data_IF_432344794627
#
_entry.id   IF_432344794627
#
_cell.length_a   1.000
_cell.length_b   1.000
_cell.length_c   1.000
_cell.angle_alpha   90.00
_cell.angle_beta   90.00
_cell.angle_gamma   90.00
#
_symmetry.space_group_name_H-M   'P 1'
#
loop_
_entity.id
_entity.type
_entity.pdbx_description
1 polymer ?
#
# COMPACT_ATOMS: atom_id res chain seq x y z
N UNK A 1 7.79 3.53 21.95
CA UNK A 1 8.55 1.77 21.44
C UNK A 1 8.15 1.17 23.21
N UNK A 2 7.12 0.39 22.75
CA UNK A 2 6.72 -0.52 24.13
C UNK A 2 7.03 -1.34 23.95
N UNK A 3 7.89 -2.16 25.08
CA UNK A 3 8.68 -3.14 25.62
C UNK A 3 8.65 -4.38 24.79
N UNK A 4 9.88 -4.07 24.15
CA UNK A 4 9.98 -4.91 23.17
C UNK A 4 10.62 -6.36 23.90
N UNK A 5 8.93 -6.96 24.02
CA UNK A 5 9.21 -8.97 24.51
C UNK A 5 8.94 -9.63 22.69
N UNK A 6 10.22 -10.34 22.44
CA UNK A 6 10.37 -11.27 21.64
C UNK A 6 9.20 -12.07 21.68
N UNK A 7 8.38 -12.58 21.29
CA UNK A 7 7.48 -13.93 21.40
C UNK A 7 7.82 -14.49 19.63
N UNK A 8 7.83 -15.84 19.79
CA UNK A 8 7.55 -16.83 18.74
C UNK A 8 6.31 -16.78 18.24
N UNK A 9 5.89 -16.23 17.27
CA UNK A 9 4.63 -16.44 16.68
C UNK A 9 4.42 -18.08 15.89
N UNK A 10 3.45 -18.31 16.67
CA UNK A 10 2.90 -19.50 15.71
C UNK A 10 1.73 -19.42 15.12
N UNK A 11 0.92 -20.67 14.40
CA UNK A 11 -0.10 -21.05 13.82
C UNK A 11 -1.19 -20.56 14.93
N UNK A 12 -0.91 -20.48 16.31
CA UNK A 12 -1.60 -20.90 17.45
C UNK A 12 -1.88 -19.80 18.29
N UNK A 13 -0.74 -19.11 18.30
CA UNK A 13 -0.33 -17.48 18.55
C UNK A 13 -0.67 -16.61 17.56
N UNK A 14 -1.93 -15.95 17.93
CA UNK A 14 -2.23 -14.70 17.18
C UNK A 14 -1.94 -13.71 17.53
N UNK A 15 -1.41 -12.38 17.12
CA UNK A 15 -1.10 -10.81 18.07
C UNK A 15 -2.48 -10.76 18.56
N UNK A 16 -2.38 -9.89 19.74
CA UNK A 16 -3.70 -9.51 20.36
C UNK A 16 -4.38 -8.66 18.93
N UNK A 17 -5.71 -8.40 19.72
CA UNK A 17 -6.66 -7.13 18.54
C UNK A 17 -6.13 -6.16 18.26
N UNK A 18 -5.67 -5.36 19.35
CA UNK A 18 -4.39 -4.21 18.50
C UNK A 18 -3.68 -4.03 18.47
N UNK A 19 -3.18 -4.83 17.88
CA UNK A 19 -1.81 -5.00 17.21
C UNK A 19 -1.80 -5.35 15.77
N UNK A 20 -1.63 -4.38 15.34
CA UNK A 20 -1.72 -3.62 13.84
C UNK A 20 -0.46 -3.84 13.56
N UNK A 21 0.73 -4.23 13.62
CA UNK A 21 2.12 -4.27 13.41
C UNK A 21 3.03 -4.93 13.92
N UNK A 22 4.06 -6.03 13.51
CA UNK A 22 4.47 -7.21 13.80
C UNK A 22 5.86 -7.00 13.28
N UNK A 23 7.07 -6.87 13.97
CA UNK A 23 8.72 -6.92 13.31
C UNK A 23 8.74 -8.13 13.05
N UNK A 24 9.41 -8.93 12.43
CA UNK A 24 10.59 -10.14 12.46
C UNK A 24 11.70 -9.37 12.83
N UNK A 25 12.67 -10.02 13.79
CA UNK A 25 14.23 -10.14 13.77
C UNK A 25 14.61 -11.49 13.46
N UNK A 26 15.80 -11.41 12.93
CA UNK A 26 16.40 -12.70 12.04
C UNK A 26 17.94 -12.71 13.68
N UNK A 27 17.47 -13.75 14.26
CA UNK A 27 18.93 -13.86 15.91
C UNK A 27 20.14 -14.30 15.02
N UNK A 28 19.81 -14.90 14.01
CA UNK A 28 21.21 -15.40 13.27
C UNK A 28 22.07 -14.27 12.54
N UNK A 29 21.02 -13.41 11.84
CA UNK A 29 21.62 -12.48 10.88
C UNK A 29 21.71 -11.22 11.79
N UNK A 30 21.34 -11.06 12.70
CA UNK A 30 21.07 -9.94 14.10
C UNK A 30 20.87 -8.79 13.32
N UNK A 31 19.24 -8.76 12.59
CA UNK A 31 19.02 -8.05 11.81
C UNK A 31 17.47 -7.77 11.50
N UNK A 32 16.61 -6.73 11.79
CA UNK A 32 14.98 -6.57 11.09
C UNK A 32 15.24 -7.22 9.69
N UNK A 33 13.87 -8.29 9.60
CA UNK A 33 13.71 -8.57 8.04
C UNK A 33 12.52 -8.41 7.66
N UNK A 34 11.69 -8.79 8.63
CA UNK A 34 10.01 -8.63 8.43
C UNK A 34 9.51 -7.69 9.07
N UNK A 35 8.46 -6.20 8.02
CA UNK A 35 7.67 -5.63 8.90
C UNK A 35 5.89 -6.30 8.21
N UNK A 36 4.85 -6.94 8.99
CA UNK A 36 4.29 -7.18 8.79
C UNK A 36 3.43 -6.34 8.82
N UNK A 37 2.19 -5.65 7.99
CA UNK A 37 1.18 -4.97 8.71
C UNK A 37 -0.15 -5.73 8.75
N UNK A 38 -0.81 -5.44 9.97
CA UNK A 38 -2.29 -6.40 10.07
C UNK A 38 -3.40 -5.21 9.72
N UNK A 39 -3.99 -4.95 7.96
CA UNK A 39 -4.99 -4.38 8.04
C UNK A 39 -6.86 -4.67 8.72
N UNK A 40 -7.18 -3.73 9.26
CA UNK A 40 -9.10 -4.25 9.02
C UNK A 40 -9.94 -4.65 8.51
N UNK A 41 -9.23 -4.98 7.85
CA UNK A 41 -10.35 -5.92 6.48
C UNK A 41 -10.92 -7.07 7.05
N UNK A 42 -11.57 -7.47 6.20
CA UNK A 42 -12.23 -9.12 6.08
C UNK A 42 -11.70 -10.18 5.06
N UNK A 43 -11.69 -11.53 5.18
CA UNK A 43 -11.09 -12.43 3.77
C UNK A 43 -11.74 -11.42 2.94
N UNK A 44 -12.71 -11.00 2.60
CA UNK A 44 -13.74 -10.41 0.90
C UNK A 44 -13.41 -8.77 1.14
N UNK A 45 -12.82 -8.40 1.88
CA UNK A 45 -12.92 -6.78 2.14
C UNK A 45 -11.50 -6.18 2.74
N UNK A 46 -11.02 -5.32 1.68
CA UNK A 46 -9.84 -4.88 2.38
C UNK A 46 -9.93 -2.93 2.47
N UNK A 47 -9.95 -2.46 3.59
CA UNK A 47 -10.26 -1.65 4.29
C UNK A 47 -8.90 -0.70 4.38
N UNK A 48 -8.99 0.54 3.93
CA UNK A 48 -7.68 1.66 3.92
C UNK A 48 -7.33 1.70 5.46
N UNK A 49 -6.50 1.08 6.49
CA UNK A 49 -6.41 1.79 7.42
C UNK A 49 -5.98 2.92 8.22
N UNK A 50 -5.73 3.83 7.20
CA UNK A 50 -5.99 5.38 7.97
C UNK A 50 -7.16 6.00 7.45
N UNK A 51 -7.77 5.42 6.72
CA UNK A 51 -9.25 6.47 6.43
C UNK A 51 -10.08 5.17 6.27
N UNK A 52 -11.52 4.31 6.90
CA UNK A 52 -11.64 3.03 7.47
C UNK A 52 -13.46 3.21 6.23
N UNK A 53 -13.62 4.74 5.97
CA UNK A 53 -13.97 5.11 4.88
C UNK A 53 -14.13 4.45 3.64
N UNK A 54 -12.85 4.04 3.13
CA UNK A 54 -12.27 3.59 1.73
C UNK A 54 -11.90 2.00 2.04
N UNK A 55 -13.32 1.97 0.89
CA UNK A 55 -13.30 0.11 1.45
C UNK A 55 -13.21 -0.36 -0.13
N UNK A 56 -12.59 -1.61 -0.40
CA UNK A 56 -12.60 -2.24 -1.76
C UNK A 56 -13.05 -3.62 -1.37
N UNK A 57 -13.02 -4.41 -2.89
CA UNK A 57 -13.28 -5.92 -2.55
C UNK A 57 -11.31 -6.12 -2.85
N UNK A 58 -11.05 -7.41 -1.80
CA UNK A 58 -10.04 -7.83 -1.51
C UNK A 58 -9.44 -8.35 -2.92
N UNK A 59 -10.09 -9.14 -3.74
CA UNK A 59 -10.12 -9.33 -5.16
C UNK A 59 -9.68 -7.71 -5.90
N UNK A 60 -10.18 -7.04 -5.84
CA UNK A 60 -9.82 -5.97 -6.86
C UNK A 60 -8.42 -5.63 -6.39
N UNK A 61 -7.96 -5.66 -4.90
CA UNK A 61 -6.78 -4.85 -4.19
C UNK A 61 -5.49 -5.72 -4.08
N UNK A 62 -5.93 -6.91 -4.39
CA UNK A 62 -4.93 -7.98 -4.07
C UNK A 62 -4.50 -8.72 -5.77
N UNK A 63 -3.50 -8.58 -6.28
CA UNK A 63 -2.65 -8.93 -7.37
C UNK A 63 -2.17 -10.42 -7.11
N UNK A 64 -1.52 -11.14 -7.87
CA UNK A 64 -1.09 -12.25 -7.95
C UNK A 64 0.28 -12.08 -8.79
N UNK A 65 1.41 -12.22 -8.73
CA UNK A 65 2.48 -12.57 -9.65
C UNK A 65 2.67 -13.45 -10.42
N UNK A 66 3.01 -13.24 -11.40
CA UNK A 66 3.31 -14.88 -12.34
C UNK A 66 3.42 -15.80 -12.02
N UNK A 67 4.45 -15.89 -10.43
CA UNK A 67 4.76 -17.15 -9.70
C UNK A 67 3.77 -17.00 -8.61
N UNK A 68 2.95 -16.54 -8.60
CA UNK A 68 1.53 -17.06 -7.39
C UNK A 68 1.60 -16.02 -6.41
N UNK A 69 2.49 -15.53 -5.94
CA UNK A 69 3.11 -14.21 -5.15
C UNK A 69 1.75 -13.34 -4.88
N UNK A 70 0.85 -13.59 -3.70
CA UNK A 70 -0.42 -12.39 -3.62
C UNK A 70 0.33 -10.50 -3.37
N UNK A 71 -0.05 -9.68 -3.86
CA UNK A 71 0.78 -8.44 -3.84
C UNK A 71 -0.07 -7.28 -3.31
N UNK A 72 -0.20 -6.10 -2.54
CA UNK A 72 -1.08 -5.26 -2.86
C UNK A 72 -0.93 -4.55 -4.01
N UNK A 73 -2.46 -3.96 -4.83
CA UNK A 73 -2.19 -2.96 -5.77
C UNK A 73 -1.22 -2.03 -5.46
N UNK A 74 -0.52 -1.41 -6.64
CA UNK A 74 0.54 -0.84 -6.48
C UNK A 74 -0.26 0.91 -6.23
N UNK A 75 -1.34 0.94 -6.68
CA UNK A 75 -2.15 2.47 -6.53
C UNK A 75 -2.28 2.36 -4.85
N UNK A 76 -2.51 1.70 -4.19
CA UNK A 76 -3.08 1.31 -2.75
C UNK A 76 -1.44 1.39 -2.07
N UNK A 77 -0.50 1.05 -2.27
CA UNK A 77 0.64 1.11 -1.72
C UNK A 77 1.28 2.52 -1.81
N UNK A 78 1.09 3.12 -2.75
CA UNK A 78 1.64 4.71 -3.54
C UNK A 78 0.58 5.66 -2.50
N UNK A 79 -0.52 5.25 -1.71
CA UNK A 79 -1.77 6.06 -1.55
C UNK A 79 -0.98 6.27 0.02
N UNK A 80 -0.53 4.70 0.69
CA UNK A 80 0.21 4.90 1.83
C UNK A 80 1.49 5.30 1.68
N UNK A 81 2.22 5.93 0.95
CA UNK A 81 3.60 6.60 0.88
C UNK A 81 3.62 7.96 0.76
N UNK A 82 1.91 8.61 0.14
CA UNK A 82 1.59 9.74 0.18
C UNK A 82 1.98 10.59 1.35
N UNK A 83 1.28 10.11 2.39
CA UNK A 83 1.35 10.49 4.08
C UNK A 83 2.24 10.90 4.31
N UNK A 84 3.87 10.76 4.03
CA UNK A 84 5.14 10.87 4.01
C UNK A 84 6.09 10.37 3.52
N UNK A 85 6.17 11.14 2.42
CA UNK A 85 6.79 11.04 1.02
C UNK A 85 8.29 10.97 1.07
N UNK A 86 9.16 9.74 1.28
CA UNK A 86 10.69 9.58 1.06
C UNK A 86 11.11 9.54 0.10
N UNK A 87 12.24 10.02 -0.11
CA UNK A 87 12.69 9.67 -1.76
C UNK A 87 12.74 8.55 -2.19
N UNK A 88 12.87 7.58 -1.50
CA UNK A 88 12.64 6.41 -2.43
C UNK A 88 11.04 5.91 -2.40
N UNK A 89 10.28 6.71 -2.17
CA UNK A 89 8.90 6.36 -1.93
C UNK A 89 8.57 7.40 -3.18
N UNK A 90 9.49 8.47 -4.01
CA UNK A 90 9.69 9.17 -4.90
C UNK A 90 10.07 8.48 -6.46
N UNK A 91 10.91 7.61 -5.77
CA UNK A 91 11.57 6.33 -6.66
C UNK A 91 10.76 5.34 -7.28
N UNK A 92 9.68 4.94 -6.08
CA UNK A 92 8.63 3.87 -6.22
C UNK A 92 7.50 4.21 -7.15
N UNK A 93 7.51 5.80 -6.87
CA UNK A 93 6.13 6.74 -7.23
C UNK A 93 6.60 6.25 -9.07
N UNK A 94 7.77 6.74 -9.35
CA UNK A 94 8.18 7.18 -11.13
C UNK A 94 8.26 5.52 -11.69
N UNK A 95 8.81 4.52 -10.94
CA UNK A 95 8.47 3.09 -11.71
C UNK A 95 7.29 2.88 -11.98
N UNK A 96 6.41 2.59 -11.21
CA UNK A 96 5.18 2.13 -11.14
C UNK A 96 4.24 3.23 -11.97
N UNK A 97 3.68 4.03 -12.12
CA UNK A 97 3.05 4.77 -12.61
C UNK A 97 2.78 4.51 -13.95
N UNK A 98 3.42 4.14 -14.84
CA UNK A 98 3.77 3.74 -16.29
C UNK A 98 3.42 2.99 -16.63
N UNK A 99 3.70 1.88 -15.42
CA UNK A 99 3.01 0.60 -15.39
C UNK A 99 1.74 0.00 -15.12
N UNK A 100 1.01 1.21 -13.80
CA UNK A 100 -0.49 1.35 -13.99
C UNK A 100 -1.73 1.32 -14.75
N UNK A 101 -2.54 0.52 -14.21
CA UNK A 101 -3.87 0.92 -15.65
C UNK A 101 -4.02 2.08 -15.59
N UNK A 102 -5.12 2.31 -16.09
CA UNK A 102 -6.12 3.38 -16.07
C UNK A 102 -7.06 3.26 -14.96
N UNK A 103 -7.64 2.60 -14.73
CA UNK A 103 -8.22 2.46 -12.99
C UNK A 103 -7.55 2.80 -12.36
N UNK A 104 -6.24 1.79 -12.27
CA UNK A 104 -5.25 2.07 -10.66
C UNK A 104 -4.92 3.64 -10.85
N UNK A 105 -5.30 4.29 -11.96
CA UNK A 105 -4.88 5.58 -11.76
C UNK A 105 -5.87 6.68 -11.09
N UNK A 106 -7.20 6.38 -12.10
CA UNK A 106 -7.79 7.01 -11.65
C UNK A 106 -8.31 6.79 -10.55
N UNK A 107 -8.26 5.58 -9.84
CA UNK A 107 -8.35 5.42 -8.39
C UNK A 107 -7.36 5.75 -7.09
N UNK A 108 -5.79 5.98 -7.49
CA UNK A 108 -5.05 6.58 -7.16
C UNK A 108 -5.25 8.56 -6.82
N UNK A 109 -6.05 8.89 -8.23
CA UNK A 109 -6.22 10.22 -8.24
C UNK A 109 -7.56 10.51 -7.52
N UNK A 110 -7.86 10.00 -7.22
CA UNK A 110 -9.59 9.84 -6.18
C UNK A 110 -9.20 9.86 -4.74
N UNK A 111 -8.33 8.99 -4.57
CA UNK A 111 -8.30 8.81 -3.05
C UNK A 111 -6.88 9.53 -2.62
N UNK A 112 -5.86 10.30 -3.52
CA UNK A 112 -4.70 11.19 -3.39
C UNK A 112 -5.70 12.68 -3.13
N UNK A 113 -6.45 12.97 -3.89
CA UNK A 113 -7.47 14.29 -4.09
C UNK A 113 -8.27 14.63 -2.92
N UNK A 114 -8.99 13.40 -2.12
CA UNK A 114 -10.23 13.62 -1.18
C UNK A 114 -9.12 13.29 0.27
N UNK A 115 -7.25 12.37 0.37
CA UNK A 115 -6.72 12.31 1.30
C UNK A 115 -5.77 13.47 1.36
N UNK A 116 -5.18 13.88 0.15
CA UNK A 116 -4.11 14.94 0.22
C UNK A 116 -4.24 15.54 -1.57
N UNK A 117 -5.32 16.53 -1.05
CA UNK A 117 -5.65 17.08 -2.35
C UNK A 117 -4.22 17.91 -2.57
N UNK A 118 -2.99 18.31 -2.10
CA UNK A 118 -2.33 19.33 -2.81
C UNK A 118 -0.59 18.44 -3.29
N UNK A 119 -0.82 17.22 -3.06
CA UNK A 119 -0.49 16.17 -3.10
C UNK A 119 0.75 16.50 -4.71
N UNK A 120 1.87 16.36 -4.76
CA UNK A 120 2.62 16.88 -5.88
C UNK A 120 2.46 15.64 -7.23
N UNK A 121 2.18 14.64 -6.53
CA UNK A 121 1.83 13.42 -7.58
C UNK A 121 0.38 13.22 -8.61
N UNK A 122 -0.45 14.16 -7.83
CA UNK A 122 -1.82 14.71 -8.70
C UNK A 122 -1.36 14.71 -9.90
N UNK A 123 -0.39 15.81 -10.39
CA UNK A 123 -0.54 16.45 -11.54
C UNK A 123 0.30 15.16 -12.41
N UNK A 124 1.41 14.83 -11.98
CA UNK A 124 1.89 13.10 -12.31
C UNK A 124 0.88 12.28 -13.31
N UNK A 125 -0.15 11.94 -11.97
CA UNK A 125 -1.31 10.98 -12.72
C UNK A 125 -2.16 11.33 -13.20
N UNK A 126 -2.42 12.25 -13.46
CA UNK A 126 -3.15 12.74 -14.34
C UNK A 126 -2.86 13.47 -15.47
N UNK A 127 -1.81 13.99 -15.72
CA UNK A 127 -0.93 13.51 -16.84
C UNK A 127 -1.10 12.57 -17.47
N UNK A 128 -0.32 11.76 -17.21
CA UNK A 128 -0.58 9.99 -17.64
C UNK A 128 -2.26 9.62 -17.98
N UNK A 129 -3.11 10.15 -17.56
CA UNK A 129 -4.28 9.78 -17.47
C UNK A 129 -5.66 10.61 -19.00
N UNK A 130 -4.97 11.78 -19.10
CA UNK A 130 -5.32 12.52 -20.24
C UNK A 130 -5.61 12.12 -21.25
N UNK A 131 -6.64 11.82 -21.84
CA UNK A 131 -6.36 11.39 -23.32
C UNK A 131 -4.94 12.38 -24.41
N UNK A 132 -4.69 11.85 -25.32
CA UNK A 132 -3.83 12.06 -25.98
C UNK A 132 -4.58 13.09 -26.86
N UNK A 133 -3.79 14.53 -26.65
CA UNK A 133 -4.55 15.97 -27.44
C UNK A 133 -4.38 15.40 -28.56
N UNK A 134 -5.26 15.54 -29.49
CA UNK A 134 -4.98 15.25 -31.29
C UNK A 134 -4.41 16.47 -31.66
N UNK A 135 -2.94 16.77 -31.66
CA UNK A 135 -2.39 17.86 -32.49
C UNK A 135 -3.28 18.01 -33.89
N UNK A 136 -3.85 18.55 -34.33
CA UNK A 136 -4.61 18.62 -35.66
C UNK A 136 -3.59 19.51 -36.47
#
# INVERSE_FOLDING_TARGET
MKDGTFQVLSAICLPAADIFQVWGYDRAAQAWRVDVMIEPGTPDTWVYKRDPSIVCSRADMVMRSTAGIPYLRPAAVLLFKAKHTRAKDRSDFAMALPRMSVQERVWLVRHLTLLHPEHDWLDAVQALSAPPTAQG
#
